data_IF_166541014403
#
_entry.id   IF_166541014403
#
_cell.length_a   1.000
_cell.length_b   1.000
_cell.length_c   1.000
_cell.angle_alpha   90.00
_cell.angle_beta   90.00
_cell.angle_gamma   90.00
#
_symmetry.space_group_name_H-M   'P 1'
#
loop_
_entity.id
_entity.type
_entity.pdbx_description
1 polymer ?
#
# COMPACT_ATOMS: atom_id res chain seq x y z
N UNK A 1 7.09 34.08 33.74
CA UNK A 1 6.03 33.22 32.02
C UNK A 1 6.92 32.50 31.81
N UNK A 2 7.10 31.30 32.22
CA UNK A 2 7.84 30.21 31.38
C UNK A 2 7.30 29.50 29.90
N UNK A 3 7.26 29.62 28.87
CA UNK A 3 6.87 29.12 27.71
C UNK A 3 7.54 27.57 27.73
N UNK A 4 6.57 26.98 27.84
CA UNK A 4 6.58 25.12 27.70
C UNK A 4 6.84 25.27 25.88
N UNK A 5 7.60 25.03 25.50
CA UNK A 5 7.74 24.59 23.99
C UNK A 5 7.06 23.36 24.39
N UNK A 6 6.45 22.84 23.01
CA UNK A 6 5.65 21.35 22.64
C UNK A 6 6.80 20.71 22.87
N UNK A 7 6.38 19.37 23.36
CA UNK A 7 7.22 18.12 22.99
C UNK A 7 7.34 18.01 21.38
N UNK A 8 7.34 18.23 20.36
CA UNK A 8 7.62 17.49 19.21
C UNK A 8 8.33 16.00 19.34
N UNK A 9 7.56 15.22 19.81
CA UNK A 9 7.71 13.62 19.80
C UNK A 9 6.94 13.35 18.46
N UNK A 10 7.39 13.65 17.35
CA UNK A 10 7.31 13.61 16.47
C UNK A 10 7.89 11.85 15.55
N UNK A 11 8.05 11.16 16.34
CA UNK A 11 8.59 9.96 16.71
C UNK A 11 7.13 9.01 15.61
N UNK A 12 7.89 7.72 15.04
CA UNK A 12 7.53 6.82 14.45
C UNK A 12 6.98 6.15 16.01
N UNK A 13 5.39 5.66 15.87
CA UNK A 13 4.82 4.48 17.03
C UNK A 13 6.17 3.49 16.92
N UNK A 14 5.87 2.80 18.27
CA UNK A 14 7.21 1.84 18.60
C UNK A 14 6.86 0.10 18.16
N UNK A 15 5.31 0.55 17.58
CA UNK A 15 5.16 -0.85 16.61
C UNK A 15 5.61 -0.50 15.04
N UNK A 16 5.03 0.58 14.91
CA UNK A 16 5.85 1.10 13.15
C UNK A 16 7.22 0.95 13.36
N UNK A 17 8.20 1.38 13.97
CA UNK A 17 9.66 0.80 14.33
C UNK A 17 10.13 -0.31 14.59
N UNK A 18 9.62 -1.47 15.16
CA UNK A 18 9.39 -2.85 15.25
C UNK A 18 9.08 -3.38 13.74
N UNK A 19 7.75 -2.93 13.24
CA UNK A 19 7.57 -3.47 12.04
C UNK A 19 8.74 -3.33 10.74
N UNK A 20 9.06 -1.95 10.97
CA UNK A 20 10.29 -1.40 9.90
C UNK A 20 11.91 -2.16 9.69
N UNK A 21 12.27 -2.69 11.29
CA UNK A 21 13.05 -3.30 12.27
C UNK A 21 13.08 -4.77 11.35
N UNK A 22 11.73 -5.19 11.35
CA UNK A 22 11.58 -6.94 11.10
C UNK A 22 11.43 -6.76 9.54
N UNK A 23 11.48 -5.54 9.12
CA UNK A 23 10.41 -5.90 7.42
C UNK A 23 12.51 -5.69 7.08
N UNK A 24 13.35 -4.64 7.26
CA UNK A 24 14.68 -4.78 6.88
C UNK A 24 15.10 -5.65 7.16
N UNK A 25 15.06 -6.55 8.45
CA UNK A 25 16.12 -7.66 8.62
C UNK A 25 15.13 -9.46 7.55
N UNK A 26 14.25 -8.99 7.17
CA UNK A 26 13.77 -10.55 6.51
C UNK A 26 14.12 -9.83 4.76
N UNK A 27 14.38 -8.94 4.69
CA UNK A 27 14.74 -7.94 3.29
C UNK A 27 16.05 -8.85 3.01
N UNK A 28 16.79 -8.73 3.91
CA UNK A 28 18.74 -8.58 3.49
C UNK A 28 18.53 -10.19 3.75
N UNK A 29 17.43 -11.10 4.48
CA UNK A 29 17.52 -12.27 4.38
C UNK A 29 17.87 -12.76 3.11
N UNK A 30 16.49 -12.55 2.22
CA UNK A 30 15.63 -12.54 0.87
C UNK A 30 16.90 -12.11 -0.26
N UNK A 31 17.44 -10.88 0.01
CA UNK A 31 18.20 -10.62 -1.06
C UNK A 31 19.58 -11.55 -0.82
N UNK A 32 20.04 -11.81 -0.31
CA UNK A 32 20.81 -12.65 0.21
C UNK A 32 20.61 -14.26 -0.37
N UNK A 33 19.37 -14.78 -0.05
CA UNK A 33 19.14 -15.85 -0.42
C UNK A 33 19.06 -15.96 -2.12
N UNK A 34 17.64 -14.60 -2.67
CA UNK A 34 17.44 -14.66 -3.84
C UNK A 34 19.34 -14.61 -4.80
N UNK A 35 20.14 -13.55 -4.54
CA UNK A 35 21.43 -13.18 -4.69
C UNK A 35 22.20 -14.63 -5.10
N UNK A 36 22.35 -15.25 -3.90
CA UNK A 36 23.27 -16.43 -3.99
C UNK A 36 22.34 -17.43 -4.94
N UNK A 37 21.20 -17.60 -5.11
CA UNK A 37 20.57 -18.09 -6.31
C UNK A 37 21.35 -17.94 -7.88
N UNK A 38 21.80 -16.45 -8.34
CA UNK A 38 22.01 -16.14 -9.85
C UNK A 38 23.41 -16.92 -9.68
N UNK A 39 23.61 -17.14 -11.18
CA UNK A 39 24.80 -17.67 -11.75
C UNK A 39 25.18 -16.43 -12.17
N UNK A 40 26.77 -16.87 -13.20
CA UNK A 40 27.92 -16.00 -12.96
C UNK A 40 28.19 -15.73 -14.25
N UNK A 41 27.02 -16.10 -15.04
CA UNK A 41 25.88 -15.75 -16.75
C UNK A 41 25.11 -15.07 -16.39
N UNK A 42 24.54 -14.49 -15.50
CA UNK A 42 23.18 -14.06 -15.19
C UNK A 42 23.28 -12.61 -15.87
N UNK A 43 22.28 -11.56 -15.99
CA UNK A 43 22.38 -10.97 -17.09
C UNK A 43 21.59 -9.43 -16.13
N UNK A 44 21.73 -8.66 -16.42
CA UNK A 44 21.11 -7.12 -15.59
C UNK A 44 19.73 -7.26 -15.59
N UNK A 45 19.08 -8.25 -16.20
CA UNK A 45 17.22 -8.37 -15.99
C UNK A 45 17.41 -9.46 -14.68
N UNK A 46 17.98 -9.99 -14.64
CA UNK A 46 18.29 -11.42 -13.94
C UNK A 46 18.37 -10.85 -12.16
N UNK A 47 19.45 -9.88 -12.11
CA UNK A 47 19.96 -9.24 -10.93
C UNK A 47 18.51 -8.21 -10.30
N UNK A 48 17.61 -7.90 -11.15
CA UNK A 48 16.41 -6.85 -10.89
C UNK A 48 15.52 -7.97 -10.58
N UNK A 49 14.93 -8.91 -10.91
CA UNK A 49 14.03 -10.24 -10.87
C UNK A 49 14.42 -11.00 -9.32
N UNK A 50 15.87 -11.18 -9.40
CA UNK A 50 16.36 -11.59 -7.62
C UNK A 50 16.10 -10.33 -6.99
N UNK A 51 16.22 -8.94 -6.99
CA UNK A 51 16.08 -8.32 -5.88
C UNK A 51 14.15 -8.10 -5.84
N UNK A 52 13.31 -8.15 -6.89
CA UNK A 52 12.16 -7.71 -6.67
C UNK A 52 11.40 -8.86 -5.94
N UNK A 53 12.07 -9.83 -6.33
CA UNK A 53 11.69 -11.24 -5.68
C UNK A 53 11.86 -11.52 -4.51
N UNK A 54 12.91 -11.09 -3.92
CA UNK A 54 13.18 -10.43 -2.58
C UNK A 54 12.35 -9.38 -1.92
N UNK A 55 12.24 -8.26 -2.03
CA UNK A 55 11.08 -7.19 -1.93
C UNK A 55 9.66 -7.89 -2.04
N UNK A 56 9.09 -8.53 -3.07
CA UNK A 56 8.03 -9.65 -2.79
C UNK A 56 7.65 -10.18 -1.67
N UNK A 57 8.61 -11.16 -1.28
CA UNK A 57 8.96 -12.31 -0.03
C UNK A 57 8.60 -12.03 1.07
N UNK A 58 9.59 -10.32 1.17
CA UNK A 58 9.34 -9.54 2.31
C UNK A 58 7.95 -8.95 2.63
N UNK A 59 7.73 -8.65 1.35
CA UNK A 59 5.99 -7.92 1.41
C UNK A 59 5.14 -9.25 1.92
N UNK A 60 5.04 -10.27 1.42
CA UNK A 60 4.17 -11.38 1.99
C UNK A 60 4.71 -11.73 3.46
N UNK A 61 5.83 -12.03 3.34
CA UNK A 61 6.29 -12.25 5.32
C UNK A 61 5.39 -11.19 6.40
N UNK A 62 5.61 -10.18 5.90
CA UNK A 62 4.80 -8.85 6.47
C UNK A 62 3.55 -8.81 6.35
N UNK A 63 3.16 -9.80 6.27
CA UNK A 63 1.58 -9.81 5.76
C UNK A 63 0.45 -8.86 4.99
N UNK A 64 1.44 -8.45 3.65
CA UNK A 64 0.55 -7.52 2.62
C UNK A 64 0.61 -8.36 1.42
N UNK A 65 -0.50 -9.17 1.09
CA UNK A 65 -0.71 -9.92 0.36
C UNK A 65 -1.14 -9.19 -1.18
N UNK A 66 -0.57 -9.63 -2.29
CA UNK A 66 -0.19 -9.69 -3.73
C UNK A 66 -1.35 -8.17 -4.49
N UNK A 67 -3.19 -8.45 -3.97
CA UNK A 67 -3.75 -7.36 -4.03
C UNK A 67 -3.54 -6.03 -3.26
N UNK A 68 -2.98 -5.86 -2.54
CA UNK A 68 -2.55 -4.72 -1.69
C UNK A 68 -1.48 -4.43 -2.36
N UNK A 69 -0.56 -5.26 -2.57
CA UNK A 69 0.86 -4.78 -3.04
C UNK A 69 0.25 -3.91 -4.23
N UNK A 70 -0.46 -4.35 -4.83
CA UNK A 70 -0.99 -3.48 -6.18
C UNK A 70 -1.55 -2.25 -5.60
N UNK A 71 -2.30 -2.12 -5.01
CA UNK A 71 -2.99 -0.96 -4.38
C UNK A 71 -2.18 -0.01 -4.06
N UNK A 72 -0.72 -0.39 -3.34
CA UNK A 72 0.16 0.08 -3.17
C UNK A 72 0.69 0.94 -4.02
N UNK A 73 1.15 0.16 -5.04
CA UNK A 73 1.90 0.43 -6.28
C UNK A 73 1.34 1.03 -6.94
N UNK A 74 -0.23 1.22 -7.00
CA UNK A 74 -1.27 2.31 -7.66
C UNK A 74 -0.99 3.54 -7.33
N UNK A 75 -0.79 3.57 -5.83
CA UNK A 75 -0.78 5.20 -5.12
C UNK A 75 0.47 5.82 -5.42
N UNK A 76 1.36 4.81 -5.48
CA UNK A 76 2.87 5.48 -5.43
C UNK A 76 3.10 5.88 -6.93
N UNK A 77 2.22 5.26 -7.80
CA UNK A 77 2.15 5.78 -8.97
C UNK A 77 1.18 6.81 -9.24
N UNK A 78 0.63 7.45 -8.61
CA UNK A 78 -0.29 8.28 -8.72
C UNK A 78 0.32 9.70 -7.83
N UNK A 79 1.23 9.38 -6.69
CA UNK A 79 1.91 10.37 -5.95
C UNK A 79 3.70 10.92 -6.85
N UNK A 80 3.57 9.69 -7.86
CA UNK A 80 5.17 10.08 -8.49
C UNK A 80 5.10 10.76 -9.65
N UNK A 81 3.56 11.17 -10.18
CA UNK A 81 3.28 12.40 -11.38
C UNK A 81 3.70 12.95 -10.93
N UNK A 82 4.73 13.73 -11.69
CA UNK A 82 5.57 15.02 -11.92
C UNK A 82 5.41 15.80 -10.55
N UNK A 83 6.76 15.70 -9.95
CA UNK A 83 6.95 17.30 -8.94
C UNK A 83 6.68 17.89 -8.19
N UNK A 84 5.26 16.94 -7.51
CA UNK A 84 4.93 18.15 -6.51
C UNK A 84 3.40 18.45 -6.44
N UNK A 85 2.55 18.01 -7.21
CA UNK A 85 1.25 18.31 -7.49
C UNK A 85 0.65 17.02 -7.06
N UNK A 86 0.26 16.91 -6.63
CA UNK A 86 -0.78 15.15 -7.13
C UNK A 86 -2.34 15.52 -7.98
N UNK A 87 -2.58 14.66 -8.65
CA UNK A 87 -2.82 14.89 -9.63
C UNK A 87 -4.37 15.37 -9.34
N UNK A 88 -4.94 16.17 -9.48
CA UNK A 88 -6.52 16.71 -8.89
C UNK A 88 -7.40 16.01 -9.55
N UNK A 89 -8.29 15.20 -8.71
CA UNK A 89 -9.74 13.82 -9.74
C UNK A 89 -10.52 15.09 -10.09
N UNK A 90 -10.79 14.78 -11.93
CA UNK A 90 -11.54 15.13 -13.16
C UNK A 90 -12.30 14.37 -13.31
N UNK A 91 -12.96 14.65 -14.35
CA UNK A 91 -13.94 13.88 -14.97
C UNK A 91 -13.20 12.69 -16.52
N UNK A 92 -11.97 13.20 -16.60
CA UNK A 92 -11.09 12.23 -17.66
C UNK A 92 -10.38 11.18 -17.13
N UNK A 93 -10.29 11.59 -15.67
CA UNK A 93 -9.15 10.57 -14.53
C UNK A 93 -10.86 9.65 -14.56
N UNK A 94 -11.85 10.08 -14.04
CA UNK A 94 -13.24 9.04 -14.19
C UNK A 94 -14.10 8.27 -15.14
N UNK A 95 -13.61 8.70 -16.43
CA UNK A 95 -13.74 7.99 -17.71
C UNK A 95 -12.79 7.18 -17.78
N UNK A 96 -11.48 7.44 -17.77
CA UNK A 96 -10.51 6.26 -18.20
C UNK A 96 -10.67 5.62 -16.93
N UNK A 97 -11.39 5.72 -15.49
CA UNK A 97 -11.45 4.39 -14.21
C UNK A 97 -12.69 3.86 -14.76
N UNK A 98 -13.24 4.39 -15.36
CA UNK A 98 -14.82 3.31 -15.88
C UNK A 98 -14.33 2.61 -17.22
N UNK A 99 -12.91 2.89 -17.82
CA UNK A 99 -12.56 2.10 -19.20
C UNK A 99 -12.31 0.91 -18.31
N UNK A 100 -11.29 1.14 -17.45
CA UNK A 100 -10.39 -0.09 -16.85
C UNK A 100 -11.35 -1.22 -16.14
N UNK A 101 -12.61 -0.53 -15.17
CA UNK A 101 -13.45 -1.38 -14.80
C UNK A 101 -14.31 -2.27 -15.39
N UNK A 102 -14.72 -1.57 -17.20
CA UNK A 102 -14.85 -2.57 -17.79
C UNK A 102 -14.17 -3.00 -18.30
N UNK A 103 -12.82 -3.20 -18.67
CA UNK A 103 -11.88 -3.92 -18.97
C UNK A 103 -11.66 -5.16 -18.16
N UNK A 104 -12.03 -4.71 -16.81
CA UNK A 104 -11.65 -5.89 -15.75
C UNK A 104 -12.63 -6.45 -15.37
N UNK A 105 -14.30 -6.25 -15.54
CA UNK A 105 -15.44 -7.22 -15.54
C UNK A 105 -14.97 -7.79 -16.80
N UNK A 106 -14.17 -7.95 -18.01
CA UNK A 106 -14.16 -8.65 -19.04
C UNK A 106 -13.44 -9.81 -19.04
N UNK A 107 -12.67 -9.28 -17.75
CA UNK A 107 -11.61 -10.49 -17.60
C UNK A 107 -10.18 -9.94 -18.29
N UNK A 108 -10.22 -8.90 -18.84
CA UNK A 108 -8.96 -8.72 -19.57
C UNK A 108 -8.26 -7.40 -19.56
N UNK A 109 -8.14 -7.26 -17.91
CA UNK A 109 -7.30 -5.99 -17.75
C UNK A 109 -5.54 -6.24 -17.59
N UNK A 110 -5.03 -6.13 -18.05
CA UNK A 110 -3.57 -6.31 -17.83
C UNK A 110 -3.25 -6.52 -16.46
N UNK A 111 -1.79 -6.08 -16.17
CA UNK A 111 -1.31 -5.74 -14.79
C UNK A 111 -0.83 -4.30 -14.52
N UNK A 112 -0.03 -3.66 -15.58
CA UNK A 112 0.03 -2.11 -15.66
C UNK A 112 -1.50 -1.57 -15.38
N UNK A 113 -2.80 -2.37 -16.26
CA UNK A 113 -3.69 -1.33 -16.18
C UNK A 113 -4.56 -0.90 -14.48
N UNK A 114 -3.96 -2.52 -14.01
CA UNK A 114 -4.32 -3.34 -12.42
C UNK A 114 -3.77 -2.01 -11.82
N UNK A 115 -2.58 -1.78 -11.67
CA UNK A 115 -2.32 -0.71 -10.69
C UNK A 115 -2.98 0.79 -11.55
N UNK A 116 -2.96 0.73 -12.52
CA UNK A 116 -3.59 2.36 -13.04
C UNK A 116 -4.85 2.40 -12.45
N UNK A 117 -5.37 1.73 -12.04
CA UNK A 117 -6.80 0.99 -12.02
C UNK A 117 -6.85 1.61 -10.38
N UNK A 118 -5.85 0.65 -9.57
CA UNK A 118 -5.94 1.09 -8.54
C UNK A 118 -5.22 2.27 -7.83
N UNK A 119 -4.61 2.73 -8.41
CA UNK A 119 -4.57 4.34 -8.53
C UNK A 119 -5.33 5.28 -8.44
N UNK A 120 -5.77 5.42 -9.68
CA UNK A 120 -7.17 6.13 -10.08
C UNK A 120 -8.40 5.33 -8.86
N UNK A 121 -8.53 4.43 -8.34
CA UNK A 121 -9.17 4.11 -7.25
C UNK A 121 -9.33 4.59 -5.55
N UNK A 122 -7.62 5.17 -5.68
CA UNK A 122 -7.14 5.51 -4.49
C UNK A 122 -7.39 7.24 -4.53
N UNK A 123 -7.55 7.95 -5.79
CA UNK A 123 -7.51 9.12 -5.76
C UNK A 123 -8.72 10.02 -5.83
N UNK A 124 -9.74 8.93 -6.42
CA UNK A 124 -11.48 8.82 -6.34
C UNK A 124 -12.00 8.70 -4.94
N UNK A 125 -11.31 8.05 -4.08
CA UNK A 125 -11.93 8.12 -2.51
C UNK A 125 -11.36 9.40 -1.76
N UNK A 126 -9.80 9.64 -2.29
CA UNK A 126 -9.15 10.94 -1.55
C UNK A 126 -10.28 12.04 -1.46
N UNK A 127 -10.47 12.33 -2.91
CA UNK A 127 -11.18 13.66 -3.55
C UNK A 127 -12.78 13.40 -2.71
N UNK A 128 -13.61 12.34 -2.94
CA UNK A 128 -14.76 11.83 -1.86
C UNK A 128 -14.92 12.24 -0.42
N UNK A 129 -13.82 11.63 0.19
CA UNK A 129 -13.42 11.89 1.55
C UNK A 129 -13.52 13.41 1.78
N UNK A 130 -12.51 14.43 0.66
CA UNK A 130 -12.85 16.07 0.72
C UNK A 130 -14.09 16.09 0.88
N UNK A 131 -14.39 15.62 -0.48
CA UNK A 131 -16.18 16.67 -0.83
C UNK A 131 -16.68 16.20 0.48
N UNK A 132 -17.06 15.18 0.67
CA UNK A 132 -17.65 14.89 1.74
C UNK A 132 -17.64 15.45 3.48
N UNK A 133 -17.72 16.89 3.53
CA UNK A 133 -18.23 17.18 5.35
C UNK A 133 -19.38 16.54 5.57
N UNK A 134 -19.33 14.79 5.76
CA UNK A 134 -20.39 14.36 6.61
C UNK A 134 -19.61 13.64 7.73
N UNK A 135 -19.97 14.01 8.75
CA UNK A 135 -18.64 13.43 10.00
C UNK A 135 -18.69 11.57 9.76
N UNK A 136 -17.89 10.83 8.93
CA UNK A 136 -17.69 9.83 9.08
C UNK A 136 -16.58 9.16 9.77
N UNK A 137 -16.45 9.70 10.96
CA UNK A 137 -15.83 9.48 12.28
C UNK A 137 -16.72 8.93 12.46
N UNK A 138 -18.08 8.87 13.08
CA UNK A 138 -18.73 7.87 13.26
C UNK A 138 -18.58 6.41 12.65
N UNK A 139 -18.97 6.43 11.77
CA UNK A 139 -18.92 4.72 10.77
C UNK A 139 -17.24 4.42 11.10
N UNK A 140 -16.23 5.36 10.95
CA UNK A 140 -14.79 4.76 10.81
C UNK A 140 -14.82 4.22 12.63
N UNK A 141 -15.15 5.04 13.29
CA UNK A 141 -15.60 4.12 14.82
C UNK A 141 -15.68 3.10 14.70
N UNK A 142 -17.19 3.15 14.21
CA UNK A 142 -18.08 2.43 14.34
C UNK A 142 -17.13 0.31 13.55
N UNK A 143 -16.69 0.72 12.19
CA UNK A 143 -16.05 0.42 11.89
C UNK A 143 -15.11 -0.40 12.37
N UNK A 144 -14.20 0.17 13.43
CA UNK A 144 -12.69 -0.32 13.84
C UNK A 144 -13.34 -1.29 14.94
N UNK A 145 -14.81 -0.87 15.56
CA UNK A 145 -14.69 -1.13 16.70
C UNK A 145 -15.40 -2.77 16.83
N UNK A 146 -16.33 -2.58 15.28
CA UNK A 146 -16.86 -4.01 15.08
C UNK A 146 -15.72 -4.89 14.79
N UNK A 147 -14.55 -4.41 14.14
CA UNK A 147 -13.42 -5.59 13.68
C UNK A 147 -12.61 -6.02 14.94
N UNK A 148 -12.48 -5.03 15.98
CA UNK A 148 -12.05 -5.64 17.11
C UNK A 148 -12.59 -6.60 17.78
N UNK A 149 -14.07 -6.44 17.96
CA UNK A 149 -14.76 -7.55 18.57
C UNK A 149 -15.03 -8.52 17.84
N UNK A 150 -14.85 -8.80 16.77
CA UNK A 150 -14.33 -9.99 15.64
C UNK A 150 -13.54 -10.44 16.27
N UNK A 151 -12.27 -9.97 16.36
CA UNK A 151 -10.55 -10.47 16.53
C UNK A 151 -10.76 -11.13 17.72
N UNK A 152 -11.46 -10.93 19.28
CA UNK A 152 -11.72 -11.13 20.39
C UNK A 152 -13.12 -12.37 20.14
N UNK A 153 -13.79 -12.41 19.74
CA UNK A 153 -15.11 -13.02 19.55
C UNK A 153 -13.97 -15.18 19.07
N UNK A 154 -12.81 -15.51 18.50
CA UNK A 154 -12.69 -16.54 18.10
C UNK A 154 -11.62 -17.53 19.28
N UNK A 155 -11.55 -16.71 20.70
CA UNK A 155 -10.55 -17.68 21.39
C UNK A 155 -11.22 -18.22 22.62
N UNK A 156 -12.56 -18.08 22.83
CA UNK A 156 -13.13 -18.84 23.85
C UNK A 156 -14.23 -19.77 22.97
N UNK A 157 -13.52 -21.28 22.82
CA UNK A 157 -14.25 -22.12 23.59
C UNK A 157 -14.08 -23.54 23.80
N UNK A 158 -14.23 -24.01 24.85
CA UNK A 158 -13.38 -24.94 25.81
C UNK A 158 -13.43 -26.40 24.79
#
# INVERSE_FOLDING_TARGET
TNKKQPDSNAGLSEAANDWFRQFVKHLEIYLAETGQALRQDSDPADFCLAALRAVKLTLDDSGIGSDEIVDLLGRIAIEQTERGEQPVWNAELNRRRFELIDVDIQGKLTPAEQVELAGLTHLMREHADADYNVPLEGARRLHRHLTQLQSTGTDEEP
#
